data_IF_603343097208
#
_entry.id   IF_603343097208
#
_cell.length_a   1.000
_cell.length_b   1.000
_cell.length_c   1.000
_cell.angle_alpha   90.00
_cell.angle_beta   90.00
_cell.angle_gamma   90.00
#
_symmetry.space_group_name_H-M   'P 1'
#
loop_
_entity.id
_entity.type
_entity.pdbx_description
1 polymer ?
#
# COMPACT_ATOMS: atom_id res chain seq x y z
N UNK A 1 -22.55 -10.34 -8.12
CA UNK A 1 -22.26 -8.75 -7.93
C UNK A 1 -22.62 -8.48 -9.38
N UNK A 2 -22.82 -7.87 -10.38
CA UNK A 2 -22.59 -7.56 -11.53
C UNK A 2 -21.41 -6.98 -11.82
N UNK A 3 -20.44 -6.94 -12.59
CA UNK A 3 -19.15 -6.07 -12.70
C UNK A 3 -19.18 -5.26 -14.41
N UNK A 4 -18.95 -4.41 -14.71
CA UNK A 4 -18.74 -3.74 -16.12
C UNK A 4 -17.46 -2.96 -15.83
N UNK A 5 -16.40 -3.63 -17.29
CA UNK A 5 -15.22 -3.11 -17.04
C UNK A 5 -15.10 -2.75 -18.68
N UNK A 6 -14.59 -1.09 -19.24
CA UNK A 6 -14.66 -0.45 -19.91
C UNK A 6 -12.67 -0.56 -20.43
N UNK A 7 -12.72 -0.81 -21.80
CA UNK A 7 -11.44 -0.52 -22.09
C UNK A 7 -11.04 0.10 -23.39
N UNK A 8 -10.33 0.84 -23.98
CA UNK A 8 -9.45 1.28 -25.27
C UNK A 8 -8.34 0.93 -25.97
N UNK A 9 -8.60 0.28 -27.26
CA UNK A 9 -7.05 0.09 -27.83
C UNK A 9 -7.28 -0.02 -29.30
N UNK A 10 -5.84 0.85 -29.62
CA UNK A 10 -5.74 0.53 -31.60
C UNK A 10 -5.81 -1.29 -31.93
N UNK A 11 -6.65 -0.93 -32.56
CA UNK A 11 -6.58 -2.72 -33.55
C UNK A 11 -5.56 -2.20 -34.53
N UNK A 12 -4.58 -3.29 -35.36
CA UNK A 12 -4.18 -3.14 -36.79
C UNK A 12 -5.13 -4.10 -37.53
N UNK A 13 -4.61 -3.49 -38.62
CA UNK A 13 -5.68 -4.97 -39.79
C UNK A 13 -5.36 -6.34 -39.28
N UNK A 14 -6.67 -7.20 -39.99
CA UNK A 14 -5.77 -8.69 -39.48
C UNK A 14 -6.19 -9.10 -37.98
N UNK A 15 -5.87 -9.77 -38.03
CA UNK A 15 -6.59 -10.98 -36.94
C UNK A 15 -5.92 -10.23 -35.44
N UNK A 16 -6.28 -10.21 -34.30
CA UNK A 16 -5.74 -9.39 -33.03
C UNK A 16 -6.53 -10.58 -32.08
N UNK A 17 -5.49 -10.46 -30.79
CA UNK A 17 -5.74 -11.00 -29.33
C UNK A 17 -5.86 -9.84 -28.46
N UNK A 18 -6.77 -9.77 -27.96
CA UNK A 18 -7.17 -8.55 -26.67
C UNK A 18 -7.12 -9.74 -25.22
N UNK A 19 -6.61 -9.61 -24.30
CA UNK A 19 -7.10 -10.29 -23.07
C UNK A 19 -7.02 -9.21 -22.09
N UNK A 20 -8.09 -9.57 -21.11
CA UNK A 20 -8.85 -8.80 -19.92
C UNK A 20 -8.26 -9.75 -18.70
N UNK A 21 -7.46 -8.91 -17.93
CA UNK A 21 -6.64 -9.96 -17.51
C UNK A 21 -6.76 -9.29 -15.67
N UNK A 22 -6.48 -9.83 -14.56
CA UNK A 22 -7.30 -9.14 -13.35
C UNK A 22 -8.74 -9.67 -12.78
N UNK A 23 -9.11 -10.37 -14.00
CA UNK A 23 -10.45 -10.78 -13.00
C UNK A 23 -10.46 -11.46 -11.94
N UNK A 24 -12.21 -11.74 -11.28
CA UNK A 24 -12.19 -12.75 -10.06
C UNK A 24 -12.11 -13.80 -10.51
N UNK A 25 -11.28 -14.68 -9.99
CA UNK A 25 -11.64 -16.45 -9.52
C UNK A 25 -13.16 -16.32 -9.84
N UNK A 26 -13.93 -15.91 -9.19
CA UNK A 26 -15.36 -16.30 -8.77
C UNK A 26 -16.09 -15.69 -9.81
N UNK A 27 -15.49 -15.13 -10.74
CA UNK A 27 -16.49 -14.95 -12.06
C UNK A 27 -16.95 -16.07 -12.47
N UNK A 28 -18.52 -15.89 -12.85
CA UNK A 28 -18.99 -16.91 -13.22
C UNK A 28 -18.87 -16.91 -14.84
N UNK A 29 -18.01 -17.85 -15.64
CA UNK A 29 -17.77 -18.13 -17.20
C UNK A 29 -18.80 -17.66 -17.80
N UNK A 30 -20.28 -18.48 -17.56
CA UNK A 30 -21.08 -18.30 -18.46
C UNK A 30 -22.38 -16.79 -18.51
N UNK A 31 -21.50 -16.46 -17.47
CA UNK A 31 -22.21 -14.92 -17.40
C UNK A 31 -21.10 -13.88 -18.35
N UNK A 32 -19.93 -14.11 -18.91
CA UNK A 32 -19.45 -13.32 -19.56
C UNK A 32 -20.13 -12.76 -20.89
N UNK A 33 -19.79 -11.31 -21.19
CA UNK A 33 -20.48 -10.26 -22.11
C UNK A 33 -19.71 -9.40 -22.52
N UNK A 34 -19.03 -9.68 -23.92
CA UNK A 34 -18.12 -8.46 -24.48
C UNK A 34 -18.79 -7.66 -25.63
N UNK A 35 -18.76 -6.77 -24.91
CA UNK A 35 -19.54 -5.78 -26.47
C UNK A 35 -18.37 -4.62 -26.88
N UNK A 36 -18.37 -4.78 -28.14
CA UNK A 36 -17.05 -3.61 -28.85
C UNK A 36 -18.00 -2.37 -29.91
N UNK A 37 -17.17 -1.58 -29.52
CA UNK A 37 -18.06 -0.27 -30.53
C UNK A 37 -16.16 -0.28 -31.21
N UNK A 38 -16.68 0.08 -32.48
CA UNK A 38 -15.52 0.29 -33.96
C UNK A 38 -15.46 -1.02 -35.26
N UNK A 39 -15.52 -0.34 -36.03
CA UNK A 39 -15.36 -1.47 -37.43
C UNK A 39 -14.20 -2.53 -36.98
N UNK A 40 -14.61 -3.40 -36.37
CA UNK A 40 -14.20 -4.59 -35.84
C UNK A 40 -15.08 -5.93 -35.87
N UNK A 41 -14.65 -6.87 -36.19
CA UNK A 41 -15.59 -8.44 -35.71
C UNK A 41 -14.68 -9.00 -34.79
N UNK A 42 -15.86 -9.50 -33.64
CA UNK A 42 -15.43 -9.95 -32.32
C UNK A 42 -15.18 -11.33 -32.98
N UNK A 43 -14.55 -12.43 -33.21
CA UNK A 43 -14.40 -14.09 -33.35
C UNK A 43 -14.80 -14.85 -32.73
N UNK A 44 -14.14 -14.69 -31.29
CA UNK A 44 -14.68 -15.47 -30.33
C UNK A 44 -14.16 -14.79 -28.97
N UNK A 45 -14.64 -15.88 -27.66
CA UNK A 45 -14.79 -15.56 -26.38
C UNK A 45 -14.60 -16.44 -26.05
N UNK A 46 -12.93 -16.66 -24.92
CA UNK A 46 -12.36 -17.32 -24.10
C UNK A 46 -12.55 -17.16 -23.05
N UNK A 47 -12.78 -17.90 -22.31
CA UNK A 47 -12.58 -17.68 -20.79
C UNK A 47 -11.57 -19.19 -20.13
N UNK A 48 -10.01 -18.53 -19.85
CA UNK A 48 -9.31 -19.31 -18.66
C UNK A 48 -8.76 -18.69 -17.56
N UNK A 49 -8.05 -19.96 -16.85
CA UNK A 49 -7.52 -19.03 -15.41
C UNK A 49 -6.25 -19.21 -15.58
N UNK A 50 -5.51 -18.23 -15.19
CA UNK A 50 -3.93 -17.42 -15.33
C UNK A 50 -3.27 -18.22 -13.93
N UNK A 51 -2.89 -18.72 -13.76
CA UNK A 51 -2.01 -19.34 -12.62
C UNK A 51 -0.89 -19.04 -12.60
N UNK A 52 -0.14 -18.46 -13.70
CA UNK A 52 1.52 -17.83 -13.79
C UNK A 52 1.12 -16.25 -13.44
N UNK A 53 -0.30 -15.71 -12.99
CA UNK A 53 -0.81 -13.76 -13.02
C UNK A 53 0.37 -13.33 -11.38
N UNK A 54 1.01 -12.04 -12.09
CA UNK A 54 0.98 -11.66 -11.03
C UNK A 54 0.14 -11.26 -9.70
N UNK A 55 0.46 -11.04 -8.88
CA UNK A 55 -0.44 -10.70 -7.36
C UNK A 55 -1.61 -9.47 -7.69
N UNK A 56 -2.43 -9.46 -7.75
CA UNK A 56 -3.12 -8.41 -7.98
C UNK A 56 -2.36 -7.03 -7.10
N UNK A 57 -2.23 -7.20 -6.15
CA UNK A 57 -1.46 -6.56 -4.99
C UNK A 57 0.02 -6.19 -5.27
N UNK A 58 0.53 -6.33 -6.31
CA UNK A 58 1.84 -6.34 -7.21
C UNK A 58 2.49 -4.93 -6.89
N UNK A 59 1.72 -3.58 -7.54
CA UNK A 59 1.54 -2.31 -7.07
C UNK A 59 2.23 -2.06 -5.82
N UNK A 60 1.18 -2.17 -5.03
CA UNK A 60 0.63 -1.98 -2.99
C UNK A 60 2.39 -2.49 -2.89
N UNK A 61 2.42 -4.17 -2.86
CA UNK A 61 3.85 -4.58 -2.38
C UNK A 61 5.40 -3.79 -2.94
N UNK A 62 4.89 -3.53 -4.26
CA UNK A 62 6.56 -3.15 -4.37
C UNK A 62 6.42 -1.59 -3.70
N UNK A 63 5.61 -0.63 -3.61
CA UNK A 63 5.45 0.19 -2.88
C UNK A 63 5.79 0.21 -1.10
N UNK A 64 5.27 -0.37 -0.83
CA UNK A 64 5.90 -1.09 0.70
C UNK A 64 7.35 -1.23 0.72
N UNK A 65 7.31 -2.08 -0.57
CA UNK A 65 8.73 -2.64 0.00
C UNK A 65 10.04 -0.84 -0.37
N UNK A 66 9.73 -0.46 -1.40
CA UNK A 66 10.00 0.94 -1.39
C UNK A 66 10.06 1.66 -0.31
N UNK A 67 9.36 1.57 0.55
CA UNK A 67 8.97 2.83 1.96
C UNK A 67 9.76 1.99 2.94
N UNK A 68 9.78 0.77 3.20
CA UNK A 68 10.85 -0.11 4.12
C UNK A 68 12.07 0.27 3.82
N UNK A 69 12.76 0.17 2.53
CA UNK A 69 13.69 -0.05 1.99
C UNK A 69 14.42 1.84 2.44
N UNK A 70 13.52 2.56 2.44
CA UNK A 70 13.84 3.84 2.92
C UNK A 70 13.85 4.17 4.03
N UNK A 71 13.01 3.62 4.75
CA UNK A 71 12.94 3.77 6.51
C UNK A 71 14.09 2.85 6.70
N UNK A 72 14.98 1.86 5.82
CA UNK A 72 16.02 1.31 6.58
C UNK A 72 17.34 1.82 5.95
N UNK A 73 17.38 2.97 4.92
CA UNK A 73 18.11 4.02 5.20
C UNK A 73 17.82 5.12 6.21
N UNK A 74 17.04 5.50 6.43
CA UNK A 74 17.22 6.50 7.44
C UNK A 74 17.27 5.64 8.96
N UNK A 75 17.23 4.59 8.70
CA UNK A 75 17.47 3.77 10.79
C UNK A 75 19.27 3.74 10.51
N UNK A 76 19.78 3.70 9.54
CA UNK A 76 21.02 3.41 8.75
C UNK A 76 22.02 4.87 9.43
N UNK A 77 21.22 5.77 8.99
CA UNK A 77 22.13 7.03 9.27
C UNK A 77 21.92 7.70 10.31
N UNK A 78 20.83 7.09 11.26
CA UNK A 78 20.71 7.43 12.48
C UNK A 78 21.45 6.43 13.79
N UNK A 79 21.69 5.77 13.22
CA UNK A 79 22.53 4.84 13.79
C UNK A 79 23.80 5.65 13.60
N UNK A 80 24.39 5.90 11.98
CA UNK A 80 26.00 6.39 12.12
C UNK A 80 25.77 7.84 12.81
N UNK A 81 24.66 8.41 12.86
CA UNK A 81 24.87 9.63 14.26
C UNK A 81 24.94 8.95 15.57
N UNK A 82 24.35 8.21 16.12
CA UNK A 82 24.41 7.63 17.19
C UNK A 82 26.02 7.90 17.75
N UNK A 83 26.58 6.43 16.74
CA UNK A 83 28.03 6.38 16.82
C UNK A 83 29.00 7.56 16.65
N UNK A 84 28.82 8.79 16.09
CA UNK A 84 29.44 9.95 16.18
C UNK A 84 29.18 10.03 17.90
N UNK A 85 27.82 10.49 18.36
CA UNK A 85 27.68 11.09 19.90
C UNK A 85 28.60 9.86 20.57
N UNK A 86 28.15 8.25 20.68
CA UNK A 86 29.35 6.94 21.17
C UNK A 86 30.56 7.85 21.34
N UNK A 87 31.57 7.81 20.09
CA UNK A 87 32.54 8.30 19.70
C UNK A 87 32.88 9.82 20.24
N UNK A 88 31.89 10.88 20.40
CA UNK A 88 32.04 11.90 21.08
C UNK A 88 32.35 11.75 22.71
N UNK A 89 31.76 10.97 23.58
CA UNK A 89 31.28 10.56 24.58
C UNK A 89 33.01 9.91 25.12
N UNK A 90 33.48 8.97 24.33
CA UNK A 90 34.46 8.32 24.46
C UNK A 90 35.97 9.09 24.62
N UNK A 91 35.64 10.02 23.54
CA UNK A 91 36.98 10.96 23.56
C UNK A 91 36.92 12.30 24.81
N UNK A 92 35.71 12.75 25.11
CA UNK A 92 35.48 13.62 26.15
C UNK A 92 35.72 12.64 27.89
N UNK A 93 35.49 11.47 27.79
CA UNK A 93 36.20 10.16 28.53
C UNK A 93 37.75 10.49 29.09
N UNK A 94 38.55 10.30 27.89
CA UNK A 94 39.65 9.69 27.70
C UNK A 94 40.44 11.18 28.16
N UNK A 95 39.97 12.67 27.68
CA UNK A 95 40.53 14.00 27.92
C UNK A 95 40.45 14.03 29.10
N UNK A 96 39.45 13.94 29.66
CA UNK A 96 38.99 14.10 31.25
C UNK A 96 40.23 13.42 32.22
N UNK A 97 40.21 12.20 31.86
CA UNK A 97 41.20 11.18 32.55
C UNK A 97 42.67 11.98 32.53
N UNK A 98 43.31 11.87 31.36
CA UNK A 98 44.39 12.68 30.98
C UNK A 98 44.54 13.73 31.55
N UNK A 99 43.68 14.66 31.81
CA UNK A 99 43.68 16.21 32.47
C UNK A 99 44.15 16.45 33.81
N UNK A 100 43.31 14.82 34.58
CA UNK A 100 43.84 14.80 36.12
C UNK A 100 45.25 14.32 36.45
N UNK A 101 45.74 13.90 36.22
CA UNK A 101 46.72 12.56 36.20
C UNK A 101 48.28 13.09 36.11
N UNK A 102 48.38 14.23 34.98
CA UNK A 102 49.71 14.50 35.22
C UNK A 102 50.32 16.06 34.56
N UNK A 103 49.53 17.36 34.92
CA UNK A 103 49.91 18.41 33.74
C UNK A 103 50.44 19.54 34.50
N UNK A 104 49.75 19.80 36.12
CA UNK A 104 50.36 21.11 36.84
C UNK A 104 49.49 21.83 36.48
N UNK A 105 47.95 21.53 36.77
CA UNK A 105 46.86 22.44 35.91
C UNK A 105 46.11 22.96 37.41
N UNK A 106 46.10 24.48 37.35
CA UNK A 106 45.67 25.14 38.36
C UNK A 106 44.20 25.08 38.48
N UNK A 107 43.73 25.35 40.03
CA UNK A 107 42.43 24.78 39.90
C UNK A 107 41.23 25.91 39.85
N UNK A 108 41.25 26.97 38.44
CA UNK A 108 40.45 27.73 37.80
C UNK A 108 40.45 27.01 36.43
N UNK A 109 41.86 26.33 36.25
CA UNK A 109 41.78 25.60 34.69
C UNK A 109 40.67 24.17 35.09
N UNK A 110 40.87 23.73 36.05
CA UNK A 110 40.32 22.23 36.59
C UNK A 110 38.56 22.70 36.81
N UNK A 111 38.17 24.15 36.81
CA UNK A 111 37.16 24.53 36.94
C UNK A 111 36.44 24.60 35.47
N UNK A 112 37.25 25.10 35.07
CA UNK A 112 36.78 25.90 33.32
C UNK A 112 36.67 24.13 32.51
N UNK A 113 37.62 23.17 33.12
CA UNK A 113 37.69 21.97 31.42
C UNK A 113 36.29 21.43 32.24
N UNK A 114 36.27 21.20 33.80
CA UNK A 114 34.98 20.12 34.60
C UNK A 114 33.43 20.80 33.59
N UNK A 115 33.85 22.40 33.52
CA UNK A 115 32.25 22.97 33.28
C UNK A 115 31.88 22.44 31.56
N UNK A 116 32.81 22.86 30.77
CA UNK A 116 32.74 22.27 29.32
C UNK A 116 32.65 20.93 29.63
N UNK A 117 33.50 20.24 30.28
CA UNK A 117 33.15 18.43 30.22
C UNK A 117 31.54 18.39 30.57
N UNK A 118 31.25 18.87 31.21
CA UNK A 118 29.55 18.77 32.14
C UNK A 118 28.99 19.46 30.86
N UNK A 119 29.16 20.67 30.10
CA UNK A 119 28.10 21.07 29.33
C UNK A 119 28.11 20.16 28.41
N UNK A 120 29.14 19.59 27.86
CA UNK A 120 29.25 18.61 26.30
C UNK A 120 28.66 17.45 27.05
N UNK A 121 29.13 16.73 27.43
CA UNK A 121 28.03 15.45 28.40
C UNK A 121 27.12 15.69 28.11
N UNK A 122 26.24 16.51 28.62
CA UNK A 122 24.88 16.45 28.87
C UNK A 122 24.35 16.87 27.40
N UNK A 123 25.30 17.32 26.79
CA UNK A 123 24.34 17.78 25.38
C UNK A 123 24.64 16.14 24.32
N UNK A 124 25.76 15.58 24.56
CA UNK A 124 25.69 14.35 24.18
C UNK A 124 24.95 12.96 24.42
N UNK A 125 24.66 13.18 25.76
CA UNK A 125 23.33 12.40 26.66
C UNK A 125 21.96 12.67 25.99
N UNK A 126 21.96 13.81 26.06
CA UNK A 126 20.72 14.00 25.21
C UNK A 126 20.51 13.98 23.50
N UNK A 127 21.37 14.13 22.68
CA UNK A 127 21.48 13.78 21.66
C UNK A 127 21.58 12.06 21.40
N UNK A 128 22.18 11.27 22.28
CA UNK A 128 22.05 9.82 22.10
C UNK A 128 20.32 9.68 22.49
N UNK A 129 19.97 10.15 23.66
CA UNK A 129 18.16 9.51 23.44
C UNK A 129 17.61 10.18 22.87
N UNK A 130 18.03 11.46 21.81
CA UNK A 130 16.95 12.18 20.54
C UNK A 130 16.90 10.58 19.88
N UNK A 131 18.48 10.25 19.68
CA UNK A 131 19.00 9.30 18.36
C UNK A 131 18.13 8.39 18.97
N UNK A 132 17.71 7.92 20.15
CA UNK A 132 17.42 6.49 20.51
C UNK A 132 15.53 6.39 20.39
N UNK A 133 15.16 7.21 20.68
CA UNK A 133 13.64 8.01 20.53
C UNK A 133 13.74 7.79 19.25
N UNK A 134 14.25 8.39 17.94
CA UNK A 134 14.01 7.99 16.49
C UNK A 134 13.90 6.66 15.94
N UNK A 135 14.87 5.84 16.05
CA UNK A 135 15.60 4.60 16.26
C UNK A 135 14.24 3.91 16.27
N UNK A 136 14.03 3.59 17.24
CA UNK A 136 12.67 3.34 18.11
C UNK A 136 11.55 3.68 17.18
N UNK A 137 11.05 4.68 17.09
CA UNK A 137 10.07 4.82 15.80
C UNK A 137 10.23 4.63 14.46
N UNK A 138 11.19 4.57 14.27
CA UNK A 138 11.91 3.85 12.81
C UNK A 138 11.19 2.50 12.44
N UNK A 139 12.32 1.72 13.61
CA UNK A 139 11.52 0.29 14.02
C UNK A 139 9.86 -0.16 13.57
N UNK A 140 9.79 0.58 14.89
CA UNK A 140 7.43 0.83 14.97
C UNK A 140 7.30 0.60 13.68
N UNK A 141 7.48 1.39 12.84
CA UNK A 141 7.01 1.81 11.62
C UNK A 141 7.57 0.85 10.65
N UNK A 142 8.79 -0.04 10.36
CA UNK A 142 8.99 -0.45 9.62
C UNK A 142 8.54 -1.96 9.97
N UNK A 143 8.25 -1.97 11.13
CA UNK A 143 7.69 -3.46 11.67
C UNK A 143 6.43 -3.30 11.10
N UNK A 144 5.75 -2.74 11.10
CA UNK A 144 4.12 -2.45 10.97
C UNK A 144 3.93 -2.55 9.37
N UNK A 145 4.70 -2.00 8.33
CA UNK A 145 4.67 -2.10 7.04
C UNK A 145 5.51 -3.23 6.61
N UNK A 146 6.31 -4.45 7.54
CA UNK A 146 6.78 -5.62 6.80
C UNK A 146 5.81 -6.25 7.64
N UNK A 147 4.74 -6.41 8.42
CA UNK A 147 3.71 -6.85 9.09
C UNK A 147 2.65 -6.95 7.68
N UNK A 148 1.93 -5.44 7.29
CA UNK A 148 1.60 -5.52 6.31
C UNK A 148 1.73 -6.33 4.80
N UNK A 149 3.02 -6.28 4.29
CA UNK A 149 3.66 -6.82 3.61
C UNK A 149 3.25 -8.04 3.79
N UNK A 150 3.78 -9.18 4.69
CA UNK A 150 3.76 -10.23 5.13
C UNK A 150 2.42 -10.90 4.41
N UNK A 151 1.61 -10.21 5.08
CA UNK A 151 0.17 -10.45 5.11
C UNK A 151 -0.38 -10.71 3.55
N UNK A 152 0.20 -9.55 2.79
CA UNK A 152 -0.07 -9.14 1.29
C UNK A 152 0.03 -10.18 0.39
N UNK A 153 1.77 -10.80 0.62
CA UNK A 153 2.33 -11.72 0.14
C UNK A 153 1.99 -12.91 0.35
N UNK A 154 1.60 -13.31 1.49
CA UNK A 154 0.65 -15.00 2.23
C UNK A 154 -0.37 -14.93 1.36
N UNK A 155 -1.20 -14.10 0.83
CA UNK A 155 -2.40 -14.24 0.38
C UNK A 155 -1.50 -14.69 -1.32
N UNK A 156 -0.72 -14.74 -1.55
CA UNK A 156 -0.36 -15.53 -2.96
C UNK A 156 -0.27 -14.69 -3.84
N UNK A 157 -0.04 -15.40 -4.63
CA UNK A 157 -0.04 -15.06 -6.51
C UNK A 157 -1.51 -16.28 -6.71
N UNK A 158 -2.82 -15.49 -6.23
CA UNK A 158 -4.12 -15.83 -6.42
C UNK A 158 -4.17 -16.10 -8.05
N UNK A 159 -4.54 -17.25 -8.60
CA UNK A 159 -5.21 -17.30 -10.04
C UNK A 159 -5.74 -16.59 -10.25
N UNK A 160 -5.94 -15.62 -11.61
CA UNK A 160 -7.05 -14.82 -11.89
C UNK A 160 -7.52 -15.55 -13.39
N UNK A 161 -9.16 -14.80 -13.62
CA UNK A 161 -9.62 -15.31 -14.57
C UNK A 161 -9.10 -14.38 -15.72
N UNK A 162 -8.83 -14.65 -16.54
CA UNK A 162 -8.85 -13.83 -18.42
C UNK A 162 -9.81 -14.34 -18.79
N UNK A 163 -10.11 -13.28 -19.51
CA UNK A 163 -11.21 -12.84 -20.92
C UNK A 163 -10.44 -12.86 -22.17
N UNK A 164 -10.02 -13.88 -22.99
CA UNK A 164 -9.02 -13.73 -24.04
C UNK A 164 -10.52 -13.35 -25.52
N UNK A 165 -10.28 -12.08 -26.22
CA UNK A 165 -11.04 -12.09 -27.40
C UNK A 165 -10.46 -12.19 -28.46
N UNK A 166 -11.03 -13.01 -29.46
CA UNK A 166 -10.17 -12.77 -30.88
C UNK A 166 -10.83 -11.77 -31.59
N UNK A 167 -10.44 -11.30 -32.37
CA UNK A 167 -10.92 -9.66 -33.41
C UNK A 167 -10.49 -9.95 -34.56
N UNK A 168 -11.13 -9.59 -35.51
CA UNK A 168 -10.49 -9.04 -36.87
C UNK A 168 -10.99 -7.65 -37.35
N UNK A 169 -10.22 -7.07 -37.65
CA UNK A 169 -10.31 -5.55 -38.07
C UNK A 169 -9.75 -5.50 -39.92
N UNK A 170 -11.05 -4.83 -40.66
CA UNK A 170 -10.67 -4.65 -41.89
C UNK A 170 -9.57 -3.53 -42.65
N UNK A 171 -9.57 -2.63 -41.40
CA UNK A 171 -8.96 -1.41 -41.53
C UNK A 171 -8.33 -1.32 -40.39
N UNK A 172 -7.09 -0.23 -39.76
CA UNK A 172 -6.81 0.27 -38.40
C UNK A 172 -7.68 0.63 -37.75
N UNK A 173 -8.14 0.35 -36.33
CA UNK A 173 -8.83 1.15 -35.67
C UNK A 173 -9.15 0.90 -34.11
N UNK A 174 -9.50 2.43 -33.83
CA UNK A 174 -9.70 2.40 -32.03
C UNK A 174 -11.03 2.21 -31.57
N UNK A 175 -10.52 0.66 -31.14
CA UNK A 175 -11.90 -0.20 -30.51
C UNK A 175 -12.14 0.61 -29.39
N UNK A 176 -13.33 0.17 -28.44
CA UNK A 176 -13.66 0.45 -27.31
C UNK A 176 -14.36 -0.73 -26.97
N UNK A 177 -14.43 -1.77 -25.64
CA UNK A 177 -14.95 -2.54 -25.44
C UNK A 177 -15.50 -2.34 -23.92
N UNK A 178 -16.60 -3.30 -23.94
CA UNK A 178 -17.23 -3.33 -22.65
C UNK A 178 -17.36 -5.01 -22.03
N UNK A 179 -16.62 -5.16 -21.08
CA UNK A 179 -16.82 -6.39 -20.25
C UNK A 179 -17.79 -6.58 -19.38
N UNK A 180 -18.92 -7.21 -19.33
CA UNK A 180 -19.84 -7.58 -18.20
C UNK A 180 -19.51 -8.86 -18.32
N UNK A 181 -19.65 -9.34 -16.47
CA UNK A 181 -19.36 -10.60 -15.94
C UNK A 181 -20.22 -10.44 -14.72
N UNK A 182 -20.76 -11.66 -13.86
CA UNK A 182 -21.58 -11.74 -12.37
C UNK A 182 -20.05 -12.39 -11.63
N UNK A 183 -20.13 -12.05 -10.51
CA UNK A 183 -18.96 -12.39 -9.75
C UNK A 183 -19.96 -13.14 -8.66
N UNK A 184 -19.64 -14.02 -7.54
CA UNK A 184 -20.06 -14.48 -6.41
C UNK A 184 -19.34 -13.80 -5.10
N UNK A 185 -19.95 -13.81 -4.00
CA UNK A 185 -19.67 -13.50 -2.82
C UNK A 185 -19.30 -11.93 -2.69
N UNK A 186 -20.25 -11.27 -3.36
CA UNK A 186 -20.54 -10.12 -3.36
C UNK A 186 -22.46 -9.36 -2.58
N UNK A 187 -21.96 -8.54 -1.79
CA UNK A 187 -23.40 -8.66 -1.05
C UNK A 187 -23.57 -6.90 -0.63
N UNK A 188 -24.98 -6.74 -0.35
CA UNK A 188 -25.36 -5.76 0.76
C UNK A 188 -26.21 -5.93 1.83
N UNK A 189 -26.27 -5.46 2.92
CA UNK A 189 -27.63 -5.27 3.60
C UNK A 189 -28.22 -4.10 4.12
N UNK A 190 -29.59 -3.77 4.07
CA UNK A 190 -29.68 -2.48 4.49
C UNK A 190 -29.09 -2.00 6.22
N UNK A 191 -29.08 -0.77 6.25
CA UNK A 191 -29.22 -0.83 8.09
C UNK A 191 -29.17 0.27 7.71
N UNK A 192 -30.22 0.40 9.07
CA UNK A 192 -31.38 1.52 9.40
C UNK A 192 -30.99 2.25 10.46
N UNK A 193 -30.92 3.86 10.91
CA UNK A 193 -30.51 4.92 11.69
C UNK A 193 -31.66 5.61 12.24
N UNK A 194 -31.93 5.22 12.87
CA UNK A 194 -33.20 5.93 13.40
C UNK A 194 -33.13 6.81 14.55
N UNK A 195 -33.16 8.21 13.98
CA UNK A 195 -33.17 9.63 14.84
C UNK A 195 -34.58 10.23 15.57
N UNK A 196 -34.76 10.24 16.75
CA UNK A 196 -35.65 11.16 17.10
C UNK A 196 -35.13 12.11 18.06
N UNK A 197 -35.96 13.47 17.97
CA UNK A 197 -35.48 14.15 18.38
C UNK A 197 -36.45 14.59 19.89
N UNK A 198 -37.45 14.37 19.78
CA UNK A 198 -38.42 14.61 20.58
C UNK A 198 -40.30 14.04 20.28
N UNK A 199 -40.95 13.80 21.10
CA UNK A 199 -42.13 12.65 21.01
C UNK A 199 -43.05 13.46 20.24
N UNK A 200 -42.95 14.82 19.81
CA UNK A 200 -43.80 15.53 19.56
C UNK A 200 -43.45 15.92 17.64
N UNK A 201 -42.33 15.05 17.44
CA UNK A 201 -41.40 15.58 16.53
C UNK A 201 -41.63 14.32 15.19
N UNK A 202 -41.55 14.47 14.07
CA UNK A 202 -41.65 13.19 12.86
C UNK A 202 -40.06 12.44 13.52
N UNK A 203 -39.95 10.99 13.13
CA UNK A 203 -39.29 10.23 13.44
C UNK A 203 -37.95 10.27 12.04
N UNK A 204 -36.95 10.44 12.21
CA UNK A 204 -35.91 11.05 10.81
C UNK A 204 -35.13 8.94 10.71
N UNK A 205 -35.34 8.40 9.27
CA UNK A 205 -35.00 7.39 8.99
C UNK A 205 -33.96 7.05 8.09
N UNK A 206 -32.72 6.86 8.61
CA UNK A 206 -31.44 7.45 7.57
C UNK A 206 -31.21 5.85 6.83
N UNK A 207 -31.42 4.91 5.67
CA UNK A 207 -31.18 4.22 5.43
C UNK A 207 -30.10 4.07 4.91
N UNK A 208 -28.62 3.22 5.39
CA UNK A 208 -27.52 2.99 5.07
C UNK A 208 -27.21 1.57 4.15
N UNK A 209 -26.41 1.54 3.76
CA UNK A 209 -26.03 -0.13 3.16
C UNK A 209 -24.80 -0.38 3.96
N UNK A 210 -24.63 -1.48 3.90
CA UNK A 210 -23.39 -2.41 4.39
C UNK A 210 -22.71 -3.08 3.94
N UNK A 211 -21.90 -3.08 2.96
CA UNK A 211 -21.37 -3.54 1.79
C UNK A 211 -20.49 -4.61 2.29
N UNK A 212 -20.87 -6.29 1.67
CA UNK A 212 -19.67 -7.33 1.37
C UNK A 212 -18.93 -7.54 0.29
N UNK A 213 -17.63 -7.17 0.23
CA UNK A 213 -17.22 -7.12 -0.95
C UNK A 213 -15.85 -8.44 -0.91
N UNK A 214 -16.08 -9.93 -0.70
CA UNK A 214 -15.30 -11.63 -0.96
C UNK A 214 -15.16 -11.50 -2.87
N UNK A 215 -14.94 -10.91 -3.47
CA UNK A 215 -14.81 -10.91 -4.92
C UNK A 215 -13.74 -11.17 -5.49
N UNK A 216 -12.32 -10.48 -4.56
CA UNK A 216 -11.31 -10.43 -5.35
C UNK A 216 -11.12 -9.33 -5.59
N UNK A 217 -12.08 -8.33 -6.51
CA UNK A 217 -11.96 -7.42 -7.02
C UNK A 217 -11.45 -5.87 -6.04
N UNK A 218 -11.14 -5.71 -6.57
CA UNK A 218 -10.52 -4.03 -5.81
C UNK A 218 -12.01 -2.98 -6.05
N UNK A 219 -12.48 -2.36 -5.22
CA UNK A 219 -14.11 -1.43 -5.04
C UNK A 219 -13.43 -0.07 -4.97
N UNK A 220 -12.04 0.06 -4.52
CA UNK A 220 -11.49 1.48 -4.50
C UNK A 220 -12.20 2.40 -5.74
N UNK A 221 -12.54 3.36 -5.40
CA UNK A 221 -13.25 4.35 -6.42
C UNK A 221 -14.06 4.39 -7.42
N UNK A 222 -15.32 2.95 -7.32
CA UNK A 222 -15.67 2.42 -8.17
C UNK A 222 -17.17 3.32 -7.88
N UNK A 223 -18.14 3.28 -9.18
CA UNK A 223 -19.46 3.63 -9.37
C UNK A 223 -20.14 2.10 -8.90
N UNK A 224 -20.73 2.35 -7.60
CA UNK A 224 -22.20 1.47 -6.91
C UNK A 224 -23.66 1.59 -7.28
N UNK A 225 -24.24 1.15 -8.01
CA UNK A 225 -25.77 0.87 -7.99
C UNK A 225 -26.26 -0.02 -6.99
N UNK A 226 -27.26 -0.38 -6.18
CA UNK A 226 -27.56 -1.20 -4.89
C UNK A 226 -29.11 -1.52 -5.65
N UNK A 227 -29.85 -2.62 -5.77
CA UNK A 227 -31.01 -3.47 -6.24
C UNK A 227 -31.33 -4.38 -5.21
N UNK A 228 -32.73 -3.83 -4.68
CA UNK A 228 -33.42 -4.88 -3.52
C UNK A 228 -34.23 -5.88 -4.42
N UNK A 229 -33.84 -6.12 -5.70
CA UNK A 229 -35.35 -6.54 -6.57
C UNK A 229 -36.01 -5.87 -6.85
#
# INVERSE_FOLDING_TARGET
>A
AQISRSASRSLPVGASTVVFTGLSQQLDPQSIQVNGKGGFTILGVEHRINYLSESPNKQEVTDLQERIKKLEHDYNVEVATQQVWQNEEQLLLKNWAVGGQDNGVSATQLQGVNDYVRTRMTAVKKGLLDQQEKLTSINEEATKLRQQLQQLQAQGARPTSEVVVELSAPAPVQARFTLGYFVHNAGWTPAYDLRATSVDKPIELLMKARLVNNTGEDWESVDIALSSG
#
